data_IF_054040815504
#
_entry.id   IF_054040815504
#
_cell.length_a   1.000
_cell.length_b   1.000
_cell.length_c   1.000
_cell.angle_alpha   90.00
_cell.angle_beta   90.00
_cell.angle_gamma   90.00
#
_symmetry.space_group_name_H-M   'P 1'
#
loop_
_entity.id
_entity.type
_entity.pdbx_description
1 polymer ?
#
# COMPACT_ATOMS: atom_id res chain seq x y z
N UNK A 1 28.27 17.22 39.30
CA UNK A 1 27.70 17.65 37.72
C UNK A 1 26.38 17.28 36.96
N UNK A 2 25.56 18.46 37.42
CA UNK A 2 24.42 18.43 37.52
C UNK A 2 23.69 20.00 36.83
N UNK A 3 23.60 19.87 35.44
CA UNK A 3 22.91 21.00 35.00
C UNK A 3 21.91 21.19 34.10
N UNK A 4 20.18 21.39 34.82
CA UNK A 4 18.89 21.39 34.87
C UNK A 4 19.16 22.64 33.37
N UNK A 5 18.67 22.18 32.37
CA UNK A 5 17.79 22.79 31.21
C UNK A 5 16.62 23.40 31.67
N UNK A 6 16.94 24.86 31.68
CA UNK A 6 15.21 25.76 31.11
C UNK A 6 14.84 25.73 30.66
N UNK A 7 13.03 25.88 30.06
CA UNK A 7 12.63 26.10 29.10
C UNK A 7 12.38 27.72 28.88
N UNK A 8 12.55 27.99 27.50
CA UNK A 8 11.50 29.17 27.45
C UNK A 8 10.76 29.11 26.29
N UNK A 9 9.42 29.55 26.79
CA UNK A 9 8.76 29.83 25.53
C UNK A 9 9.05 31.38 24.96
N UNK A 10 8.68 31.55 23.67
CA UNK A 10 8.89 32.97 23.42
C UNK A 10 7.52 33.04 22.31
N UNK A 11 6.71 33.66 23.08
CA UNK A 11 5.28 33.86 22.64
C UNK A 11 5.27 35.81 21.76
N UNK A 12 5.28 35.23 20.52
CA UNK A 12 4.97 37.05 19.84
C UNK A 12 5.58 38.16 19.79
N UNK A 13 6.42 37.74 18.53
CA UNK A 13 5.78 39.38 18.02
C UNK A 13 5.68 39.74 16.22
N UNK A 14 5.01 40.25 15.76
CA UNK A 14 5.09 40.45 14.26
C UNK A 14 5.39 41.53 13.98
N UNK A 15 6.21 41.81 12.55
CA UNK A 15 6.87 42.82 12.16
C UNK A 15 6.67 42.74 10.68
N UNK A 16 5.74 43.60 10.03
CA UNK A 16 5.54 43.48 8.42
C UNK A 16 6.46 44.49 8.04
N UNK A 17 7.63 44.69 7.52
CA UNK A 17 8.17 45.13 6.26
C UNK A 17 8.33 44.58 5.32
N UNK A 18 7.70 45.52 4.37
CA UNK A 18 7.82 45.86 2.44
C UNK A 18 9.20 45.78 2.46
N UNK A 19 10.33 45.45 1.64
CA UNK A 19 11.26 46.42 0.83
C UNK A 19 11.57 45.54 -0.67
N UNK A 20 11.45 46.39 -1.63
CA UNK A 20 11.82 46.21 -3.10
C UNK A 20 12.24 44.83 -3.84
N UNK A 21 12.04 44.80 -5.05
CA UNK A 21 12.22 44.39 -6.22
C UNK A 21 13.49 45.17 -6.52
N UNK A 22 14.91 44.54 -7.24
CA UNK A 22 15.77 44.69 -7.89
C UNK A 22 16.25 43.80 -7.98
N UNK A 23 16.87 43.84 -9.81
CA UNK A 23 18.09 43.23 -10.15
C UNK A 23 18.30 41.80 -10.86
N UNK A 24 17.85 42.16 -12.28
CA UNK A 24 18.13 41.09 -13.03
C UNK A 24 19.83 42.06 -13.69
N UNK A 25 21.06 40.92 -13.67
CA UNK A 25 21.99 41.40 -14.38
C UNK A 25 23.01 39.87 -14.96
N UNK A 26 22.89 40.36 -16.01
CA UNK A 26 23.38 39.33 -16.89
C UNK A 26 24.85 39.50 -17.08
N UNK A 27 25.78 38.79 -16.86
CA UNK A 27 26.89 38.23 -17.69
C UNK A 27 27.06 37.31 -18.58
N UNK A 28 27.84 38.26 -20.04
CA UNK A 28 28.20 37.93 -21.12
C UNK A 28 29.63 37.84 -21.34
N UNK A 29 30.35 36.86 -21.02
CA UNK A 29 32.09 36.61 -21.80
C UNK A 29 31.95 35.23 -22.38
N UNK A 30 32.73 35.11 -23.82
CA UNK A 30 33.40 36.30 -24.47
C UNK A 30 34.34 35.25 -25.16
N UNK A 31 34.10 35.23 -26.75
CA UNK A 31 34.42 33.98 -27.47
C UNK A 31 36.12 33.68 -27.63
N UNK A 32 36.69 32.89 -27.70
CA UNK A 32 37.57 32.31 -28.40
C UNK A 32 37.45 31.18 -29.41
N UNK A 33 36.87 31.58 -30.77
CA UNK A 33 37.47 31.21 -31.82
C UNK A 33 39.06 30.72 -32.47
N UNK A 34 39.34 29.58 -32.90
CA UNK A 34 40.09 29.25 -33.88
C UNK A 34 40.07 27.91 -34.12
N UNK A 35 39.88 27.66 -35.39
CA UNK A 35 40.71 26.71 -36.29
C UNK A 35 40.62 25.54 -36.43
N UNK A 36 39.04 24.37 -36.98
CA UNK A 36 39.43 23.35 -37.86
C UNK A 36 40.68 23.03 -37.96
N UNK A 37 40.59 20.96 -38.28
CA UNK A 37 40.83 20.09 -38.86
C UNK A 37 40.13 19.35 -38.48
N UNK A 38 39.23 18.82 -39.61
CA UNK A 38 39.35 17.51 -40.31
C UNK A 38 39.68 16.31 -39.51
N UNK A 39 39.31 15.17 -39.28
CA UNK A 39 39.16 13.98 -39.84
C UNK A 39 38.12 13.05 -39.41
N UNK A 40 37.74 12.36 -40.91
CA UNK A 40 36.90 11.69 -41.28
C UNK A 40 37.34 9.89 -40.29
N UNK A 41 37.05 9.27 -39.49
CA UNK A 41 36.77 7.83 -39.37
C UNK A 41 35.49 7.46 -38.59
N UNK A 42 35.40 5.86 -39.20
CA UNK A 42 33.99 5.33 -39.00
C UNK A 42 33.53 4.93 -37.64
N UNK A 43 32.56 3.92 -37.14
CA UNK A 43 32.18 3.39 -36.16
C UNK A 43 33.14 2.03 -36.30
N UNK A 44 34.05 1.56 -35.47
CA UNK A 44 34.58 0.29 -34.63
C UNK A 44 33.94 -0.21 -34.19
N UNK A 45 33.46 -1.48 -34.82
CA UNK A 45 32.75 -2.51 -34.33
C UNK A 45 33.49 -3.80 -33.56
N UNK A 46 33.45 -3.83 -32.05
CA UNK A 46 33.90 -4.63 -31.37
C UNK A 46 33.33 -5.21 -30.36
N UNK A 47 32.51 -6.02 -31.50
CA UNK A 47 31.76 -7.20 -30.09
C UNK A 47 33.01 -8.51 -30.01
N UNK A 48 33.57 -8.06 -28.88
CA UNK A 48 34.29 -9.02 -28.62
C UNK A 48 33.43 -9.75 -27.63
N UNK A 49 33.03 -11.00 -27.86
CA UNK A 49 32.55 -12.13 -27.11
C UNK A 49 33.16 -13.06 -26.13
N UNK A 50 33.52 -11.96 -24.38
CA UNK A 50 34.03 -13.24 -23.93
C UNK A 50 32.96 -13.02 -22.90
N UNK A 51 32.07 -14.31 -22.62
CA UNK A 51 31.26 -14.58 -21.01
C UNK A 51 32.29 -15.26 -20.13
N UNK A 52 32.14 -14.67 -18.67
CA UNK A 52 32.96 -15.39 -17.79
C UNK A 52 32.35 -16.54 -17.18
N UNK A 53 32.94 -17.77 -17.45
CA UNK A 53 32.58 -18.86 -17.08
C UNK A 53 32.66 -18.59 -15.82
N UNK A 54 31.54 -18.23 -14.70
CA UNK A 54 31.76 -18.48 -13.37
C UNK A 54 31.00 -19.42 -12.76
N UNK A 55 32.11 -21.11 -12.99
CA UNK A 55 31.70 -21.85 -12.10
C UNK A 55 30.47 -22.03 -10.91
N UNK A 56 29.95 -22.79 -11.16
CA UNK A 56 28.98 -22.71 -10.42
C UNK A 56 29.11 -24.03 -9.60
N UNK A 57 29.81 -24.51 -8.28
CA UNK A 57 29.88 -26.00 -8.20
C UNK A 57 28.54 -26.46 -7.71
N UNK A 58 28.61 -27.74 -8.60
CA UNK A 58 27.86 -28.93 -8.25
C UNK A 58 27.52 -28.52 -6.37
N UNK A 59 26.34 -28.30 -6.10
CA UNK A 59 25.88 -29.29 -4.75
C UNK A 59 24.46 -30.16 -5.51
N UNK A 60 25.32 -31.28 -6.13
CA UNK A 60 24.63 -32.47 -6.35
C UNK A 60 23.78 -32.94 -4.56
N UNK A 61 22.63 -32.15 -4.98
CA UNK A 61 21.78 -33.07 -3.89
C UNK A 61 21.54 -34.26 -4.30
N UNK A 62 21.34 -35.65 -3.33
CA UNK A 62 21.54 -37.00 -3.32
C UNK A 62 19.95 -37.05 -3.77
N UNK A 63 19.20 -37.31 -4.77
CA UNK A 63 18.03 -37.90 -5.33
C UNK A 63 18.47 -39.52 -4.57
N UNK A 64 17.18 -40.57 -3.84
CA UNK A 64 17.11 -41.67 -3.64
C UNK A 64 17.72 -42.28 -2.32
N UNK A 65 16.82 -41.95 -1.25
CA UNK A 65 17.02 -43.25 -0.26
C UNK A 65 15.40 -43.28 -0.21
N UNK A 66 14.74 -44.08 -0.81
CA UNK A 66 14.29 -45.33 -0.58
C UNK A 66 12.97 -45.17 0.72
N UNK A 67 11.53 -45.40 0.20
CA UNK A 67 10.45 -46.15 1.36
C UNK A 67 11.05 -46.53 2.61
N UNK A 68 11.12 -46.24 3.56
CA UNK A 68 10.71 -47.12 5.05
C UNK A 68 9.01 -46.45 5.16
N UNK A 69 8.34 -48.16 4.92
CA UNK A 69 7.21 -47.81 5.32
C UNK A 69 7.29 -49.54 6.33
N UNK A 70 7.47 -49.06 7.97
CA UNK A 70 7.57 -50.02 8.60
C UNK A 70 6.78 -49.61 9.78
N UNK A 71 5.50 -50.06 10.11
CA UNK A 71 4.45 -49.22 10.58
C UNK A 71 4.86 -49.22 12.09
N UNK A 72 3.23 -48.07 12.97
CA UNK A 72 3.73 -48.57 14.00
C UNK A 72 1.46 -47.73 14.00
N UNK A 73 0.61 -48.79 13.79
CA UNK A 73 -0.88 -48.62 13.62
C UNK A 73 -0.78 -47.98 14.85
N UNK A 74 -0.77 -46.98 15.47
CA UNK A 74 -1.50 -47.04 16.19
C UNK A 74 -3.49 -46.89 16.09
N UNK A 75 -3.72 -47.32 17.02
CA UNK A 75 -5.71 -47.98 17.18
C UNK A 75 -5.85 -46.61 17.15
N UNK A 76 -7.09 -46.32 16.03
CA UNK A 76 -7.88 -44.78 15.86
C UNK A 76 -9.16 -45.52 17.19
N UNK A 77 -8.58 -44.63 18.17
CA UNK A 77 -9.51 -44.56 19.62
C UNK A 77 -11.20 -44.28 18.79
N UNK A 78 -11.76 -45.28 19.26
CA UNK A 78 -13.70 -45.47 18.81
C UNK A 78 -13.95 -43.81 19.58
N UNK A 79 -14.16 -42.86 19.55
CA UNK A 79 -15.08 -42.06 19.86
C UNK A 79 -16.18 -42.34 19.65
N UNK A 80 -16.71 -43.02 20.57
CA UNK A 80 -18.33 -43.35 21.18
C UNK A 80 -19.23 -42.21 20.61
N UNK A 81 -20.52 -42.59 20.19
CA UNK A 81 -21.47 -41.07 19.78
C UNK A 81 -22.28 -41.20 21.42
N UNK A 82 -21.61 -40.71 22.56
CA UNK A 82 -22.52 -39.97 23.62
C UNK A 82 -23.60 -38.83 23.26
N UNK A 83 -25.00 -39.62 23.54
CA UNK A 83 -26.22 -38.81 23.55
C UNK A 83 -26.04 -37.26 23.49
N UNK A 84 -26.77 -36.86 22.42
CA UNK A 84 -27.18 -35.44 22.11
C UNK A 84 -28.74 -35.93 22.50
N UNK A 85 -29.21 -36.46 23.70
CA UNK A 85 -30.42 -36.04 23.84
C UNK A 85 -30.59 -35.58 25.60
N UNK A 86 -30.40 -33.80 25.61
CA UNK A 86 -30.72 -33.52 27.08
C UNK A 86 -31.38 -32.08 26.15
N UNK A 87 -32.49 -32.29 25.41
CA UNK A 87 -33.39 -31.35 25.36
C UNK A 87 -34.34 -30.89 26.63
N UNK A 88 -34.16 -30.04 27.50
CA UNK A 88 -35.05 -29.30 28.58
C UNK A 88 -35.04 -28.22 28.43
N UNK A 89 -36.07 -28.12 27.72
CA UNK A 89 -36.94 -26.24 27.92
C UNK A 89 -36.99 -25.93 29.37
N UNK A 90 -36.56 -24.64 29.32
CA UNK A 90 -36.81 -23.84 30.42
C UNK A 90 -37.71 -22.58 29.88
N UNK A 91 -38.70 -22.97 30.14
CA UNK A 91 -39.82 -22.05 29.50
C UNK A 91 -39.82 -21.12 30.52
N UNK A 92 -39.22 -20.06 31.73
CA UNK A 92 -39.93 -19.11 32.17
C UNK A 92 -39.72 -17.70 31.73
N UNK A 93 -41.35 -17.32 31.90
CA UNK A 93 -42.04 -16.53 31.65
C UNK A 93 -41.72 -15.21 31.99
N UNK A 94 -40.89 -14.18 31.55
CA UNK A 94 -41.20 -12.85 32.43
C UNK A 94 -41.50 -11.80 31.64
N UNK A 95 -42.58 -11.41 32.32
CA UNK A 95 -43.59 -10.12 31.22
C UNK A 95 -42.80 -8.79 31.70
N UNK A 96 -42.65 -8.03 30.96
CA UNK A 96 -42.20 -6.44 31.24
C UNK A 96 -41.43 -5.86 29.92
N UNK A 97 -42.36 -5.80 28.94
CA UNK A 97 -42.03 -4.32 28.03
C UNK A 97 -40.70 -3.47 28.88
N UNK A 98 -39.51 -3.49 27.60
CA UNK A 98 -39.15 -2.28 26.84
C UNK A 98 -38.18 -2.67 25.22
N UNK A 99 -38.33 -2.16 24.55
CA UNK A 99 -37.92 -2.24 23.03
C UNK A 99 -36.76 -1.57 22.52
N UNK A 100 -35.69 -2.86 22.69
CA UNK A 100 -34.48 -2.72 21.66
C UNK A 100 -34.19 -4.50 21.26
N UNK A 101 -34.70 -4.67 20.57
CA UNK A 101 -34.46 -6.01 19.58
C UNK A 101 -33.49 -5.69 18.60
N UNK A 102 -32.10 -5.98 19.43
CA UNK A 102 -30.78 -6.06 18.31
C UNK A 102 -30.73 -7.13 17.81
N UNK A 103 -31.70 -7.29 17.09
CA UNK A 103 -31.34 -8.65 16.08
C UNK A 103 -30.25 -8.54 14.79
N UNK A 104 -29.56 -9.08 15.53
CA UNK A 104 -28.18 -9.73 15.20
C UNK A 104 -28.53 -10.86 14.55
N UNK A 105 -29.34 -10.71 13.11
CA UNK A 105 -29.38 -12.21 12.38
C UNK A 105 -29.48 -11.27 10.94
N UNK A 106 -27.95 -11.18 10.76
CA UNK A 106 -28.26 -10.30 9.59
C UNK A 106 -26.63 -11.17 9.26
N UNK A 107 -25.89 -12.03 8.86
CA UNK A 107 -24.98 -12.97 8.08
C UNK A 107 -25.23 -12.67 6.62
N UNK A 108 -25.05 -11.17 6.29
CA UNK A 108 -25.69 -11.08 4.46
C UNK A 108 -26.02 -9.81 4.65
N UNK A 109 -25.34 -8.80 5.44
CA UNK A 109 -26.08 -7.62 4.74
C UNK A 109 -24.67 -7.31 3.39
N UNK A 110 -25.16 -7.27 2.38
CA UNK A 110 -24.71 -6.91 0.96
C UNK A 110 -24.54 -5.13 1.05
N UNK A 111 -23.21 -4.90 1.56
CA UNK A 111 -22.94 -3.34 2.24
C UNK A 111 -23.12 -3.13 0.86
N UNK A 112 -23.86 -1.86 0.94
CA UNK A 112 -24.14 -0.95 -0.10
C UNK A 112 -23.61 0.43 0.09
N UNK A 113 -22.79 1.04 -1.01
CA UNK A 113 -22.32 2.12 -1.10
C UNK A 113 -22.84 3.37 -0.48
N UNK A 114 -22.26 4.21 0.31
CA UNK A 114 -22.67 5.68 0.16
C UNK A 114 -22.65 6.43 -0.66
N UNK A 115 -24.16 6.65 -1.16
CA UNK A 115 -25.03 7.87 -2.19
C UNK A 115 -23.96 8.73 -2.38
N UNK A 116 -23.29 9.13 -1.40
CA UNK A 116 -22.12 10.40 -1.11
C UNK A 116 -20.83 10.51 -0.42
N UNK A 117 -20.09 10.86 -1.62
CA UNK A 117 -18.09 11.36 -1.15
C UNK A 117 -17.45 11.92 -1.98
N UNK A 118 -16.37 12.19 -1.94
CA UNK A 118 -15.46 13.10 -3.13
C UNK A 118 -15.38 12.01 -3.53
N UNK A 119 -15.19 12.87 -5.27
CA UNK A 119 -14.61 12.77 -6.73
C UNK A 119 -13.37 12.44 -6.68
N UNK A 120 -13.03 11.12 -7.77
CA UNK A 120 -11.78 10.60 -7.71
C UNK A 120 -11.14 11.87 -8.27
N UNK A 121 -11.24 13.02 -8.64
CA UNK A 121 -10.81 14.08 -9.23
C UNK A 121 -10.00 14.95 -7.78
N UNK A 122 -10.85 14.90 -6.72
CA UNK A 122 -11.09 15.37 -5.24
C UNK A 122 -9.48 14.65 -4.74
N UNK A 123 -10.10 13.48 -4.43
CA UNK A 123 -8.71 12.68 -4.06
C UNK A 123 -7.65 12.41 -4.94
N UNK A 124 -7.63 12.22 -5.78
CA UNK A 124 -6.40 12.69 -7.01
C UNK A 124 -5.63 13.76 -6.64
N UNK A 125 -6.09 14.78 -6.58
CA UNK A 125 -5.60 16.13 -6.40
C UNK A 125 -4.87 16.45 -4.58
N UNK A 126 -5.89 15.76 -3.95
CA UNK A 126 -5.70 15.85 -2.22
C UNK A 126 -4.63 15.10 -1.74
N UNK A 127 -4.71 13.52 -2.36
CA UNK A 127 -3.73 12.82 -1.65
C UNK A 127 -2.73 11.66 -2.71
N UNK A 128 -3.56 11.32 -3.90
CA UNK A 128 -2.59 10.26 -4.30
C UNK A 128 -1.66 11.11 -5.29
N UNK A 129 -1.50 12.27 -5.90
CA UNK A 129 -0.51 13.05 -6.64
C UNK A 129 0.34 13.42 -5.56
N UNK A 130 0.14 13.98 -4.60
CA UNK A 130 0.97 14.32 -3.34
C UNK A 130 1.42 13.78 -2.67
N UNK A 131 0.79 12.43 -2.45
CA UNK A 131 1.54 11.40 -1.39
C UNK A 131 2.00 10.23 -2.46
N UNK A 132 2.02 9.97 -3.32
CA UNK A 132 2.27 8.59 -3.84
C UNK A 132 2.67 8.52 -5.35
N UNK A 133 2.46 9.88 -6.33
CA UNK A 133 3.12 9.78 -7.14
C UNK A 133 4.16 10.28 -7.69
N UNK A 134 5.40 9.71 -6.68
CA UNK A 134 6.76 10.11 -7.37
C UNK A 134 7.66 8.93 -8.25
N UNK A 135 8.32 9.74 -8.93
CA UNK A 135 8.90 8.71 -10.32
C UNK A 135 9.81 7.81 -9.41
N UNK A 136 10.11 7.94 -8.35
CA UNK A 136 10.81 6.04 -7.40
C UNK A 136 9.35 5.24 -6.86
N UNK A 137 8.48 6.09 -6.62
CA UNK A 137 7.35 5.11 -5.72
C UNK A 137 6.34 4.52 -6.96
N UNK A 138 5.33 5.67 -6.84
CA UNK A 138 4.48 4.88 -7.93
C UNK A 138 4.25 6.01 -9.25
N UNK A 139 4.72 5.65 -10.47
CA UNK A 139 4.67 6.31 -11.97
C UNK A 139 4.69 5.39 -12.69
N UNK A 140 4.67 5.25 -14.20
CA UNK A 140 5.50 4.38 -15.59
C UNK A 140 6.40 3.24 -15.44
N UNK A 141 7.78 4.04 -15.27
CA UNK A 141 8.53 3.40 -14.72
C UNK A 141 9.08 2.23 -13.52
N UNK A 142 8.55 2.72 -12.67
CA UNK A 142 8.28 2.32 -11.06
C UNK A 142 7.28 1.16 -11.16
N UNK A 143 6.43 1.18 -11.91
CA UNK A 143 5.05 0.45 -11.53
C UNK A 143 5.03 -1.19 -11.63
N UNK A 144 5.95 -1.80 -12.45
CA UNK A 144 6.78 -3.15 -12.49
C UNK A 144 7.13 -3.62 -10.94
N UNK A 145 8.00 -2.59 -10.40
CA UNK A 145 8.72 -3.07 -8.87
C UNK A 145 8.14 -2.60 -7.62
N UNK A 146 6.84 -1.85 -8.07
CA UNK A 146 5.65 -0.93 -6.71
C UNK A 146 4.18 -1.51 -7.51
N UNK A 147 4.02 -3.14 -7.52
CA UNK A 147 3.04 -4.24 -7.52
C UNK A 147 1.96 -3.59 -9.17
N UNK A 148 2.61 -3.17 -10.23
CA UNK A 148 2.31 -2.91 -10.88
C UNK A 148 1.37 -1.96 -11.61
N UNK A 149 1.63 -0.80 -10.22
CA UNK A 149 0.25 0.01 -10.40
C UNK A 149 1.18 1.88 -10.55
N UNK A 150 0.49 2.36 -11.56
CA UNK A 150 0.56 3.54 -12.12
C UNK A 150 -0.21 4.63 -11.90
N UNK A 151 0.32 5.49 -10.99
CA UNK A 151 -0.76 6.30 -10.32
C UNK A 151 -0.42 7.86 -10.95
N UNK A 152 -0.33 7.88 -12.28
CA UNK A 152 -0.24 9.19 -13.26
C UNK A 152 -1.88 9.29 -13.40
N UNK A 153 -2.17 10.66 -13.53
CA UNK A 153 -3.39 11.03 -13.22
C UNK A 153 -4.28 10.52 -14.27
N UNK A 154 -4.30 10.26 -15.66
CA UNK A 154 -4.28 9.82 -16.77
C UNK A 154 -4.53 8.11 -16.72
N UNK A 155 -4.37 7.20 -16.15
CA UNK A 155 -4.08 5.93 -15.68
C UNK A 155 -4.69 5.19 -13.99
N UNK A 156 -4.18 5.92 -13.09
CA UNK A 156 -4.63 5.54 -11.94
C UNK A 156 -5.91 5.89 -11.28
N UNK A 157 -6.90 6.04 -11.86
CA UNK A 157 -8.14 5.02 -11.22
C UNK A 157 -8.53 3.82 -11.80
N UNK A 158 -8.41 3.46 -13.10
CA UNK A 158 -8.07 2.35 -13.85
C UNK A 158 -7.03 1.20 -13.22
N UNK A 159 -5.96 1.84 -12.94
CA UNK A 159 -4.81 1.11 -12.07
C UNK A 159 -4.83 0.63 -10.87
N UNK A 160 -6.45 1.16 -9.94
CA UNK A 160 -6.55 0.91 -8.66
C UNK A 160 -7.82 0.53 -8.37
N UNK A 161 -9.08 0.17 -9.05
CA UNK A 161 -10.55 0.32 -8.76
C UNK A 161 -10.72 -0.87 -9.57
N UNK A 162 -11.04 -1.92 -8.72
CA UNK A 162 -11.68 -3.40 -9.41
C UNK A 162 -10.43 -4.44 -9.62
N UNK A 163 -8.99 -3.68 -9.47
CA UNK A 163 -7.85 -4.76 -9.54
C UNK A 163 -7.33 -5.80 -7.91
N UNK A 164 -7.30 -6.66 -8.65
CA UNK A 164 -6.61 -7.76 -7.43
C UNK A 164 -5.16 -7.14 -7.05
N UNK A 165 -5.15 -6.86 -5.27
CA UNK A 165 -3.55 -6.71 -5.03
C UNK A 165 -2.51 -7.88 -5.77
N UNK A 166 -1.61 -7.18 -5.83
CA UNK A 166 -0.32 -8.01 -6.05
C UNK A 166 0.46 -8.54 -5.18
N UNK A 167 -0.03 -8.27 -3.27
CA UNK A 167 1.10 -8.70 -3.19
C UNK A 167 0.41 -10.14 -2.13
N UNK A 168 1.13 -11.11 -2.24
CA UNK A 168 1.07 -12.49 -1.95
C UNK A 168 -0.32 -13.06 -1.05
N UNK A 169 -0.21 -12.57 0.24
CA UNK A 169 -1.50 -12.72 0.80
C UNK A 169 -2.29 -11.92 0.91
N UNK A 170 -2.50 -10.53 0.38
CA UNK A 170 -3.75 -9.94 0.28
C UNK A 170 -4.33 -11.18 -1.42
N UNK A 171 -3.40 -11.09 -2.43
CA UNK A 171 -4.03 -11.78 -3.19
C UNK A 171 -4.68 -12.97 -2.78
N UNK A 172 -4.20 -13.60 -1.99
CA UNK A 172 -4.82 -15.05 -1.75
C UNK A 172 -5.96 -14.80 -0.96
N UNK A 173 -5.96 -13.69 -0.17
CA UNK A 173 -7.45 -13.31 0.06
C UNK A 173 -8.63 -12.66 -0.45
N UNK A 174 -8.14 -12.42 -2.05
CA UNK A 174 -9.02 -11.76 -2.89
C UNK A 174 -9.13 -10.32 -3.32
N UNK A 175 -8.23 -9.76 -2.06
CA UNK A 175 -8.31 -8.15 -1.43
C UNK A 175 -7.85 -7.42 -3.05
N UNK A 176 -9.41 -6.54 -3.13
CA UNK A 176 -8.49 -6.22 -4.87
C UNK A 176 -8.07 -4.46 -4.22
N UNK A 177 -7.10 -4.01 -4.79
CA UNK A 177 -6.62 -2.88 -4.48
C UNK A 177 -7.71 -1.39 -3.85
N UNK A 178 -8.69 -1.28 -4.84
CA UNK A 178 -9.76 -0.53 -4.19
C UNK A 178 -11.04 -1.44 -4.51
N UNK A 179 -11.43 -1.63 -3.38
CA UNK A 179 -12.87 -2.17 -3.68
C UNK A 179 -14.44 -1.73 -3.24
N UNK A 180 -15.04 -0.62 -4.60
CA UNK A 180 -15.90 0.38 -4.48
C UNK A 180 -16.79 -0.36 -3.19
N UNK A 181 -17.45 0.36 -1.98
CA UNK A 181 -18.23 0.70 -1.34
C UNK A 181 -17.67 -0.50 -0.25
N UNK A 182 -16.73 -0.69 -0.28
CA UNK A 182 -16.04 -2.17 1.01
C UNK A 182 -14.55 -0.92 1.17
N UNK A 183 -14.46 -0.14 1.65
CA UNK A 183 -13.16 0.70 2.47
C UNK A 183 -12.71 -0.38 2.80
N UNK A 184 -12.62 -1.13 4.30
CA UNK A 184 -12.18 -1.97 4.95
C UNK A 184 -11.82 -3.47 4.26
N UNK A 185 -12.20 -3.77 3.28
CA UNK A 185 -12.01 -4.32 2.07
C UNK A 185 -11.04 -4.43 0.85
N UNK A 186 -10.78 -2.84 1.40
CA UNK A 186 -9.97 -2.42 0.36
C UNK A 186 -8.25 -2.52 0.39
N UNK A 187 -7.33 -3.24 -0.24
CA UNK A 187 -5.98 -3.46 0.31
C UNK A 187 -5.15 -2.22 -0.12
N UNK A 188 -5.86 -1.04 -0.26
CA UNK A 188 -5.06 0.61 -0.17
C UNK A 188 -5.08 0.98 1.49
N UNK A 189 -6.47 0.72 1.72
CA UNK A 189 -6.75 1.56 2.84
C UNK A 189 -5.76 0.46 4.24
N UNK A 190 -6.01 -0.84 3.85
CA UNK A 190 -4.72 -1.44 5.04
C UNK A 190 -3.49 -1.17 4.81
N UNK A 191 -2.82 -0.84 3.03
CA UNK A 191 -1.48 -0.29 3.36
C UNK A 191 -1.09 0.98 3.84
N UNK A 192 -2.18 2.01 3.91
CA UNK A 192 -2.16 3.45 4.54
C UNK A 192 -2.42 3.49 6.19
N UNK A 193 -3.16 2.24 6.63
CA UNK A 193 -3.08 2.05 8.21
C UNK A 193 -2.44 1.77 8.49
N UNK A 194 -1.52 0.48 8.08
CA UNK A 194 -0.52 -0.30 8.93
C UNK A 194 0.71 0.74 10.07
N UNK A 195 0.99 0.18 10.91
CA UNK A 195 1.90 0.74 11.23
C UNK A 195 3.41 0.73 11.09
N UNK A 196 3.95 1.88 11.77
CA UNK A 196 5.16 2.15 11.22
C UNK A 196 6.29 1.04 10.97
N UNK A 197 6.18 -0.08 11.61
CA UNK A 197 7.29 -1.40 11.47
C UNK A 197 6.65 -2.25 10.68
N UNK A 198 5.27 -2.26 10.02
CA UNK A 198 5.17 -2.47 8.98
C UNK A 198 4.36 -3.90 9.53
N UNK A 199 4.22 -4.68 8.64
CA UNK A 199 3.65 -6.28 8.83
C UNK A 199 4.33 -7.20 7.63
N UNK A 200 4.58 -8.23 8.48
CA UNK A 200 5.56 -9.31 7.57
C UNK A 200 4.55 -9.43 6.74
N UNK A 201 3.31 -9.85 6.40
CA UNK A 201 2.75 -9.90 5.02
C UNK A 201 2.67 -9.55 3.99
N UNK A 202 1.87 -8.19 4.77
CA UNK A 202 1.66 -6.41 3.74
C UNK A 202 2.52 -5.69 3.34
N UNK A 203 3.79 -5.78 4.17
CA UNK A 203 5.01 -4.97 4.35
C UNK A 203 4.99 -3.83 5.09
N UNK A 204 5.46 -2.56 4.63
CA UNK A 204 5.29 -1.26 5.24
C UNK A 204 4.19 -0.65 5.06
N UNK A 205 3.86 0.31 5.60
CA UNK A 205 2.68 1.38 5.61
C UNK A 205 3.23 2.20 4.38
N UNK A 206 2.45 2.53 3.34
CA UNK A 206 2.51 3.19 2.25
C UNK A 206 1.40 4.55 1.88
N UNK A 207 1.98 5.94 2.13
CA UNK A 207 3.29 6.19 1.78
C UNK A 207 3.68 5.95 3.19
N UNK A 208 5.33 6.02 2.64
CA UNK A 208 6.26 6.34 4.43
C UNK A 208 6.82 7.90 3.78
N UNK A 209 5.70 8.71 4.83
CA UNK A 209 5.70 10.09 4.77
C UNK A 209 6.82 10.47 6.26
N UNK A 210 8.16 10.86 6.33
CA UNK A 210 8.91 10.84 7.12
C UNK A 210 8.90 10.73 8.56
N UNK A 211 8.56 9.28 9.16
CA UNK A 211 8.59 8.70 10.35
C UNK A 211 6.86 8.38 10.78
N UNK A 212 6.14 8.72 9.71
CA UNK A 212 4.45 8.44 9.45
C UNK A 212 4.16 8.41 8.54
N UNK A 213 2.50 7.44 8.77
CA UNK A 213 1.58 7.10 7.41
C UNK A 213 0.95 8.64 7.38
N UNK A 214 0.35 8.51 6.17
CA UNK A 214 -0.95 10.12 6.03
C UNK A 214 -1.45 10.08 7.49
N UNK A 215 -1.83 11.36 7.50
CA UNK A 215 -2.77 11.80 8.76
C UNK A 215 -4.15 10.91 8.45
N UNK A 216 -4.52 10.51 9.80
CA UNK A 216 -5.84 10.31 9.88
C UNK A 216 -7.18 10.57 8.81
N UNK A 217 -7.15 12.11 8.81
CA UNK A 217 -8.21 12.99 8.32
C UNK A 217 -8.00 12.16 6.64
N UNK A 218 -6.76 12.41 6.05
CA UNK A 218 -6.73 12.03 4.87
C UNK A 218 -6.77 10.79 4.54
N UNK A 219 -6.49 9.76 5.37
CA UNK A 219 -6.70 8.33 5.33
C UNK A 219 -8.85 8.06 5.08
N UNK A 220 -9.28 8.71 5.96
CA UNK A 220 -10.88 8.44 5.73
C UNK A 220 -11.26 9.50 4.65
N UNK A 221 -10.59 10.64 4.28
CA UNK A 221 -11.11 10.77 3.22
C UNK A 221 -10.85 9.88 1.66
N UNK A 222 -10.21 9.00 1.52
CA UNK A 222 -9.90 7.93 0.68
C UNK A 222 -10.80 6.68 1.44
N UNK A 223 -11.12 6.65 2.50
CA UNK A 223 -12.64 5.59 2.99
C UNK A 223 -13.97 6.03 2.61
N UNK A 224 -13.79 7.51 2.29
CA UNK A 224 -15.14 7.73 2.10
C UNK A 224 -15.38 8.14 0.38
N UNK A 225 -14.23 7.84 -0.43
CA UNK A 225 -14.44 7.81 -1.51
C UNK A 225 -14.56 6.50 -2.01
N UNK A 226 -14.30 5.00 -1.38
CA UNK A 226 -14.31 3.92 -1.72
C UNK A 226 -15.63 3.89 -1.09
N UNK A 227 -16.24 4.10 0.04
CA UNK A 227 -17.64 4.00 0.36
C UNK A 227 -18.63 4.34 -0.50
N UNK A 228 -18.36 5.84 -0.96
CA UNK A 228 -19.58 6.26 -2.09
C UNK A 228 -19.17 5.36 -3.65
N UNK A 229 -18.32 4.34 -3.49
CA UNK A 229 -18.57 3.50 -4.38
C UNK A 229 -17.36 4.10 -5.63
N UNK A 230 -16.25 4.23 -5.15
CA UNK A 230 -15.06 4.58 -5.72
C UNK A 230 -14.82 5.25 -7.57
N UNK A 231 -16.44 6.00 -7.92
CA UNK A 231 -16.09 6.36 -8.91
C UNK A 231 -15.55 7.39 -9.69
N UNK A 232 -15.10 7.18 -10.61
CA UNK A 232 -14.46 7.80 -11.83
C UNK A 232 -15.23 9.40 -12.30
N UNK A 233 -15.14 10.56 -12.00
CA UNK A 233 -15.95 11.79 -12.37
C UNK A 233 -15.54 12.37 -13.60
#
# INVERSE_FOLDING_TARGET
MTKQAVWYWCILCGLVFLIANTGCEESTSGNNDADVEDATAEPDVNNDGTLPDGSSTDTKLPVDVLNNHDGEEQPLDVIEPQDINDFQQDDTAVVGEDSSVHDVTNADELQTCVPTGPTFSVIYDKVIKLSCVFASCHGAAPAKKNGYLDLRKDVAWESMVGKLATNPAAAAQGLQLVDPCLPDQSFLVLKLELPEGGDPEYGGPMPKVNGGGLPSETIQLVKDWIAAGAKND
#
